data_IF_789142239637
#
_entry.id   IF_789142239637
#
_cell.length_a   1.000
_cell.length_b   1.000
_cell.length_c   1.000
_cell.angle_alpha   90.00
_cell.angle_beta   90.00
_cell.angle_gamma   90.00
#
_symmetry.space_group_name_H-M   'P 1'
#
loop_
_entity.id
_entity.type
_entity.pdbx_description
1 polymer ?
#
# COMPACT_ATOMS: atom_id res chain seq x y z
N UNK A 1 26.41 11.22 9.00
CA UNK A 1 25.82 12.64 9.02
C UNK A 1 25.33 13.05 10.46
N UNK A 2 26.17 14.27 11.15
CA UNK A 2 25.80 14.50 12.47
C UNK A 2 25.60 16.25 12.11
N UNK A 3 24.55 16.70 12.99
CA UNK A 3 24.39 17.76 13.29
C UNK A 3 24.33 17.66 15.26
N UNK A 4 25.61 18.83 15.30
CA UNK A 4 25.61 19.11 17.19
C UNK A 4 25.69 18.04 17.95
N UNK A 5 26.61 16.79 17.28
CA UNK A 5 26.79 15.68 18.32
C UNK A 5 25.91 14.35 17.92
N UNK A 6 24.61 14.90 17.24
CA UNK A 6 23.71 13.26 16.79
C UNK A 6 23.63 12.90 15.94
N UNK A 7 23.81 11.85 15.21
CA UNK A 7 23.88 10.78 14.55
C UNK A 7 22.29 10.99 13.49
N UNK A 8 22.60 11.51 12.67
CA UNK A 8 20.85 12.13 12.00
C UNK A 8 20.87 11.85 10.53
N UNK A 9 21.71 10.15 9.94
CA UNK A 9 21.52 10.55 9.07
C UNK A 9 20.33 9.04 8.88
N UNK A 10 19.42 9.63 8.39
CA UNK A 10 18.44 8.41 7.98
C UNK A 10 17.52 8.38 9.16
N UNK A 11 17.06 9.56 9.71
CA UNK A 11 16.20 9.32 10.93
C UNK A 11 15.45 10.55 10.41
N UNK A 12 13.92 10.17 10.77
CA UNK A 12 13.02 11.39 10.42
C UNK A 12 12.45 11.90 12.11
N UNK A 13 11.84 13.53 11.33
CA UNK A 13 11.11 13.94 12.57
C UNK A 13 9.86 13.31 12.71
N UNK A 14 8.80 12.46 13.38
CA UNK A 14 7.87 12.59 13.53
C UNK A 14 6.81 13.00 14.61
N UNK A 15 5.44 13.48 14.58
CA UNK A 15 4.96 14.18 15.35
C UNK A 15 4.44 13.23 16.26
N UNK A 16 3.93 13.32 17.37
CA UNK A 16 3.83 12.47 18.47
C UNK A 16 1.86 12.27 18.57
N UNK A 17 1.58 13.19 18.53
CA UNK A 17 -0.04 13.46 18.05
C UNK A 17 -0.33 13.34 17.05
N UNK A 18 0.21 13.31 15.74
CA UNK A 18 -0.35 13.33 14.31
C UNK A 18 -0.77 14.47 13.90
N UNK A 19 -0.80 15.82 14.94
CA UNK A 19 -1.23 16.77 14.01
C UNK A 19 -0.54 17.61 13.11
N UNK A 20 -0.31 17.96 11.74
CA UNK A 20 1.16 18.64 11.22
C UNK A 20 0.67 20.01 11.79
N UNK A 21 -0.36 20.66 12.44
CA UNK A 21 -0.41 21.98 12.85
C UNK A 21 0.39 22.41 13.93
N UNK A 22 0.23 21.22 15.18
CA UNK A 22 1.20 21.15 16.37
C UNK A 22 2.60 21.33 16.15
N UNK A 23 2.85 22.46 15.87
CA UNK A 23 4.72 22.86 15.50
C UNK A 23 5.12 22.81 17.33
N UNK A 24 5.01 22.28 18.37
CA UNK A 24 5.62 22.53 19.53
C UNK A 24 6.48 21.87 19.84
N UNK A 25 7.87 22.30 20.04
CA UNK A 25 9.20 21.18 19.94
C UNK A 25 8.87 19.67 20.87
N UNK A 26 8.19 20.26 21.99
CA UNK A 26 7.72 19.07 23.32
C UNK A 26 7.00 18.03 22.51
N UNK A 27 6.57 18.56 20.85
CA UNK A 27 4.98 17.46 20.46
C UNK A 27 6.20 16.17 19.64
N UNK A 28 7.33 16.57 18.88
CA UNK A 28 8.72 15.86 17.88
C UNK A 28 9.58 14.79 19.10
N UNK A 29 9.04 13.64 18.07
CA UNK A 29 10.19 12.68 18.42
C UNK A 29 11.14 12.50 17.01
N UNK A 30 12.45 11.64 17.32
CA UNK A 30 13.37 11.58 16.31
C UNK A 30 13.25 10.26 16.18
N UNK A 31 12.70 9.78 15.15
CA UNK A 31 13.24 8.54 14.67
C UNK A 31 13.21 7.53 13.72
N UNK A 32 13.50 6.48 13.06
CA UNK A 32 13.55 5.97 12.08
C UNK A 32 12.37 5.91 10.64
N UNK A 33 12.83 5.82 9.27
CA UNK A 33 11.49 5.46 8.03
C UNK A 33 10.64 4.14 8.83
N UNK A 34 11.31 3.13 9.18
CA UNK A 34 10.83 1.69 9.81
C UNK A 34 9.24 2.53 11.17
N UNK A 35 10.79 3.10 12.35
CA UNK A 35 9.94 3.30 12.90
C UNK A 35 8.72 3.81 12.71
N UNK A 36 8.56 4.88 11.66
CA UNK A 36 7.14 6.22 11.35
C UNK A 36 6.51 4.80 10.52
N UNK A 37 6.86 4.18 10.07
CA UNK A 37 6.07 2.97 9.39
C UNK A 37 5.40 2.05 10.38
N UNK A 38 5.65 1.76 11.19
CA UNK A 38 5.14 0.80 12.32
C UNK A 38 4.32 2.13 13.34
N UNK A 39 4.56 2.78 13.43
CA UNK A 39 3.28 4.04 14.15
C UNK A 39 2.30 3.42 13.34
N UNK A 40 2.42 4.70 12.28
CA UNK A 40 1.46 4.82 11.35
C UNK A 40 0.47 3.31 10.87
N UNK A 41 0.99 2.26 11.11
CA UNK A 41 0.71 0.50 10.86
C UNK A 41 0.00 0.64 12.11
N UNK A 42 0.02 0.46 13.33
CA UNK A 42 -0.32 0.52 15.28
C UNK A 42 -1.56 1.52 15.03
N UNK A 43 -1.52 2.35 14.59
CA UNK A 43 -2.16 3.48 14.90
C UNK A 43 -3.77 3.39 13.32
N UNK A 44 -3.30 2.18 12.38
CA UNK A 44 -4.66 2.24 11.75
C UNK A 44 -4.33 3.52 10.24
N UNK A 45 -3.14 4.37 10.28
CA UNK A 45 -3.42 5.44 9.57
C UNK A 45 -3.06 4.93 8.12
N UNK A 46 -2.50 3.69 7.70
CA UNK A 46 -1.82 2.70 6.93
C UNK A 46 -2.92 2.74 6.14
N UNK A 47 -3.09 3.09 4.56
CA UNK A 47 -3.93 3.35 3.37
C UNK A 47 -4.05 2.12 3.19
N UNK A 48 -3.21 0.73 4.07
CA UNK A 48 -2.76 -0.63 2.76
C UNK A 48 -4.11 -1.76 2.56
N UNK A 49 -5.63 -1.09 3.52
CA UNK A 49 -6.60 -2.31 3.60
C UNK A 49 -6.65 -1.88 1.79
N UNK A 50 -6.61 -3.43 1.59
CA UNK A 50 -7.07 -4.22 0.32
C UNK A 50 -8.83 -3.35 0.47
N UNK A 51 -8.88 -2.46 -1.10
CA UNK A 51 -10.31 -2.04 -1.25
C UNK A 51 -11.08 -3.00 -0.94
N UNK A 52 -10.65 -4.25 -1.71
CA UNK A 52 -11.01 -5.63 -2.51
C UNK A 52 -10.95 -6.91 -0.91
N UNK A 53 -12.18 -7.51 -0.32
CA UNK A 53 -11.83 -8.77 0.37
C UNK A 53 -11.16 -9.67 -0.83
N UNK A 54 -10.08 -10.68 -0.18
CA UNK A 54 -9.55 -11.50 -0.99
C UNK A 54 -10.55 -12.74 -1.46
N UNK A 55 -12.06 -12.65 -1.14
CA UNK A 55 -12.78 -13.73 -1.78
C UNK A 55 -13.35 -12.91 -3.12
N UNK A 56 -13.41 -11.46 -2.62
CA UNK A 56 -14.08 -10.90 -4.18
C UNK A 56 -13.34 -10.76 -5.22
N UNK A 57 -12.39 -10.63 -4.85
CA UNK A 57 -10.70 -10.18 -5.68
C UNK A 57 -10.75 -11.59 -6.36
N UNK A 58 -11.23 -12.82 -6.36
CA UNK A 58 -10.99 -14.00 -6.64
C UNK A 58 -12.38 -14.10 -7.61
N UNK A 59 -13.40 -13.68 -7.08
CA UNK A 59 -15.01 -13.91 -7.88
C UNK A 59 -14.86 -12.64 -8.99
N UNK A 60 -14.63 -12.18 -8.22
CA UNK A 60 -14.39 -11.18 -10.03
C UNK A 60 -13.44 -11.38 -10.61
N UNK A 61 -12.45 -11.50 -10.57
CA UNK A 61 -11.44 -12.33 -11.39
C UNK A 61 -11.95 -13.32 -12.09
N UNK A 62 -12.44 -14.53 -12.01
CA UNK A 62 -12.96 -15.57 -12.21
C UNK A 62 -14.30 -15.52 -13.50
N UNK A 63 -14.90 -14.28 -13.02
CA UNK A 63 -16.10 -13.79 -14.06
C UNK A 63 -15.71 -12.91 -14.92
N UNK A 64 -14.95 -12.03 -14.69
CA UNK A 64 -14.14 -11.24 -16.08
C UNK A 64 -13.64 -12.16 -16.95
N UNK A 65 -12.82 -13.39 -16.36
CA UNK A 65 -11.90 -14.32 -17.08
C UNK A 65 -12.93 -14.93 -18.26
N UNK A 66 -14.42 -15.30 -17.64
CA UNK A 66 -14.73 -15.82 -17.88
C UNK A 66 -16.33 -15.24 -19.22
N UNK A 67 -15.53 -13.54 -19.50
CA UNK A 67 -15.86 -12.86 -20.69
C UNK A 67 -17.24 -11.51 -19.60
N UNK A 68 -17.51 -11.86 -18.06
CA UNK A 68 -18.36 -11.17 -17.69
C UNK A 68 -18.03 -9.56 -17.99
N UNK A 69 -19.38 -8.81 -18.60
CA UNK A 69 -18.49 -7.21 -18.72
C UNK A 69 -17.91 -6.42 -17.45
N UNK A 70 -17.00 -5.46 -17.38
CA UNK A 70 -17.13 -4.83 -16.27
C UNK A 70 -18.21 -3.86 -16.02
N UNK A 71 -19.10 -3.58 -16.92
CA UNK A 71 -20.17 -2.97 -16.61
C UNK A 71 -21.36 -3.88 -15.56
N UNK A 72 -21.40 -5.61 -16.09
CA UNK A 72 -21.72 -6.20 -15.42
C UNK A 72 -21.36 -6.69 -13.96
N UNK A 73 -19.86 -6.43 -13.62
CA UNK A 73 -19.69 -6.75 -12.68
C UNK A 73 -19.31 -5.58 -11.98
N UNK A 74 -19.73 -3.94 -12.13
CA UNK A 74 -19.77 -3.00 -11.12
C UNK A 74 -21.36 -3.05 -10.70
N UNK A 75 -22.39 -3.37 -11.29
CA UNK A 75 -23.93 -3.86 -10.58
C UNK A 75 -23.69 -4.76 -9.80
N UNK A 76 -23.15 -5.89 -10.22
CA UNK A 76 -22.88 -7.46 -9.07
C UNK A 76 -22.42 -7.26 -7.74
N UNK A 77 -21.42 -6.23 -8.10
CA UNK A 77 -20.25 -5.86 -6.86
C UNK A 77 -20.52 -4.81 -5.82
N UNK A 78 -21.22 -3.78 -6.68
CA UNK A 78 -21.60 -2.36 -6.51
C UNK A 78 -20.14 -1.50 -6.42
N UNK A 79 -19.34 -2.19 -7.05
CA UNK A 79 -17.91 -1.20 -7.14
C UNK A 79 -17.85 -0.62 -8.23
N UNK A 80 -17.01 1.01 -8.36
CA UNK A 80 -16.83 1.61 -9.36
C UNK A 80 -16.17 1.54 -10.65
N UNK A 81 -16.56 1.64 -11.89
CA UNK A 81 -15.58 0.89 -13.02
C UNK A 81 -14.15 1.05 -12.71
N UNK A 82 -13.78 2.34 -12.56
CA UNK A 82 -12.75 2.90 -12.14
C UNK A 82 -11.87 1.97 -11.46
N UNK A 83 -12.17 1.76 -10.31
CA UNK A 83 -12.08 0.45 -8.95
C UNK A 83 -11.66 -0.73 -9.75
N UNK A 84 -12.71 -1.61 -10.36
CA UNK A 84 -12.42 -2.67 -11.15
C UNK A 84 -11.24 -2.98 -12.16
N UNK A 85 -11.37 -1.71 -12.87
CA UNK A 85 -9.96 -2.11 -13.97
C UNK A 85 -8.64 -1.52 -13.25
N UNK A 86 -8.63 -0.66 -12.28
CA UNK A 86 -7.28 -0.21 -11.41
C UNK A 86 -7.13 -2.01 -10.32
N UNK A 87 -8.13 -2.71 -10.11
CA UNK A 87 -8.23 -4.08 -9.61
C UNK A 87 -7.47 -5.05 -11.07
N UNK A 88 -7.94 -5.25 -11.87
CA UNK A 88 -7.46 -6.04 -13.16
C UNK A 88 -6.72 -5.82 -13.64
N UNK A 89 -6.06 -4.28 -13.92
CA UNK A 89 -4.64 -3.86 -14.22
C UNK A 89 -3.66 -4.68 -13.40
N UNK A 90 -3.65 -4.35 -12.03
CA UNK A 90 -2.79 -4.47 -11.36
C UNK A 90 -2.31 -5.71 -11.04
N UNK A 91 -3.84 -6.80 -11.12
CA UNK A 91 -3.00 -8.33 -11.44
C UNK A 91 -2.66 -8.36 -12.54
N UNK A 92 -2.99 -8.15 -13.59
CA UNK A 92 -2.39 -8.58 -15.29
C UNK A 92 -0.68 -8.12 -14.91
N UNK A 93 -0.47 -6.92 -14.50
CA UNK A 93 0.96 -6.56 -14.55
C UNK A 93 1.90 -7.14 -13.52
N UNK A 94 1.48 -7.85 -12.01
CA UNK A 94 1.42 -8.34 -11.01
C UNK A 94 2.11 -10.54 -12.01
N UNK A 95 0.92 -10.66 -12.60
CA UNK A 95 0.80 -12.09 -13.31
C UNK A 95 2.37 -11.86 -14.23
N UNK A 96 2.23 -10.79 -14.99
CA UNK A 96 3.51 -10.45 -15.90
C UNK A 96 4.84 -10.40 -15.20
N UNK A 97 4.71 -9.98 -14.26
CA UNK A 97 6.32 -9.34 -13.48
C UNK A 97 6.53 -10.66 -12.70
N UNK A 98 6.14 -11.54 -12.36
CA UNK A 98 6.18 -12.90 -11.82
C UNK A 98 7.02 -13.88 -12.46
N UNK A 99 6.93 -14.06 -13.96
CA UNK A 99 7.80 -14.81 -14.81
C UNK A 99 9.13 -13.68 -15.30
N UNK A 100 8.85 -12.25 -15.25
CA UNK A 100 10.28 -11.57 -15.36
C UNK A 100 11.18 -11.74 -13.78
N UNK A 101 10.35 -11.77 -12.60
CA UNK A 101 11.11 -11.59 -11.57
C UNK A 101 12.00 -13.15 -12.07
N UNK A 102 11.53 -13.96 -12.08
CA UNK A 102 12.13 -15.40 -12.41
C UNK A 102 13.32 -15.25 -13.18
N UNK A 103 13.19 -14.97 -14.61
CA UNK A 103 14.23 -14.80 -15.12
C UNK A 103 15.32 -13.96 -14.35
N UNK A 104 15.11 -12.71 -13.64
CA UNK A 104 15.85 -11.94 -13.52
C UNK A 104 16.79 -12.79 -11.87
N UNK A 105 16.13 -14.14 -11.56
CA UNK A 105 17.20 -14.94 -10.17
C UNK A 105 16.86 -13.70 -8.97
N UNK A 106 15.64 -13.47 -8.92
CA UNK A 106 15.29 -12.09 -7.78
C UNK A 106 14.57 -13.26 -7.15
N UNK A 107 14.49 -14.67 -7.01
CA UNK A 107 14.02 -15.31 -5.69
C UNK A 107 15.05 -16.22 -5.10
N UNK A 108 15.97 -15.54 -4.14
CA UNK A 108 16.58 -16.35 -3.26
C UNK A 108 15.63 -16.76 -1.85
N UNK A 109 15.88 -17.69 -1.66
CA UNK A 109 14.86 -18.93 -0.49
C UNK A 109 14.27 -18.09 0.32
#
# INVERSE_FOLDING_TARGET
MELAGYDIKGKVVMHIDDNPLNVRLDNFRVGTQAENMADMAHKGRGRTASRFKATEIADIVRKHNAGVSINQLTRETGRSRTALRGLLQNIALKASQKPAQALLGLFEL
#
